data_IF_731736800797
#
_entry.id   IF_731736800797
#
_cell.length_a   1.000
_cell.length_b   1.000
_cell.length_c   1.000
_cell.angle_alpha   90.00
_cell.angle_beta   90.00
_cell.angle_gamma   90.00
#
_symmetry.space_group_name_H-M   'P 1'
#
loop_
_entity.id
_entity.type
_entity.pdbx_description
1 polymer ?
#
# COMPACT_ATOMS: atom_id res chain seq x y z
N UNK A 1 -32.44 -5.84 -16.49
CA UNK A 1 -31.46 -6.30 -15.44
C UNK A 1 -30.57 -4.42 -14.75
N UNK A 2 -31.33 -4.35 -13.64
CA UNK A 2 -31.11 -2.98 -13.30
C UNK A 2 -29.40 -2.16 -13.29
N UNK A 3 -29.65 -0.96 -13.63
CA UNK A 3 -28.14 -0.04 -13.91
C UNK A 3 -27.71 0.34 -12.26
N UNK A 4 -27.93 -1.01 -11.90
CA UNK A 4 -27.11 -0.63 -10.19
C UNK A 4 -26.10 -0.78 -9.83
N UNK A 5 -24.82 0.03 -9.85
CA UNK A 5 -23.99 0.22 -9.37
C UNK A 5 -23.21 -0.43 -7.89
N UNK A 6 -22.51 -1.23 -7.60
CA UNK A 6 -22.59 -1.81 -6.63
C UNK A 6 -21.02 -1.22 -6.22
N UNK A 7 -21.42 -0.21 -5.01
CA UNK A 7 -20.32 0.36 -4.48
C UNK A 7 -19.71 -0.65 -3.47
N UNK A 8 -18.54 -1.48 -3.26
CA UNK A 8 -18.17 -2.15 -2.35
C UNK A 8 -16.33 -1.67 -1.70
N UNK A 9 -16.23 -1.88 -0.98
CA UNK A 9 -14.57 -1.45 -0.35
C UNK A 9 -13.36 -1.78 -1.43
N UNK A 10 -13.77 -2.55 -2.31
CA UNK A 10 -13.01 -3.27 -3.29
C UNK A 10 -12.92 -1.98 -4.75
N UNK A 11 -14.38 -1.35 -4.97
CA UNK A 11 -14.45 -0.33 -5.90
C UNK A 11 -15.69 -0.39 -6.56
N UNK A 12 -16.25 0.32 -7.33
CA UNK A 12 -17.56 0.39 -7.73
C UNK A 12 -17.76 -0.82 -8.75
N UNK A 13 -18.74 -1.74 -8.67
CA UNK A 13 -19.12 -2.87 -9.86
C UNK A 13 -19.85 -2.25 -10.73
N UNK A 14 -19.31 -2.48 -12.10
CA UNK A 14 -20.26 -1.88 -13.05
C UNK A 14 -21.02 -3.50 -13.83
N UNK A 15 -22.10 -3.42 -13.81
CA UNK A 15 -22.78 -5.30 -14.66
C UNK A 15 -22.23 -4.94 -15.87
N UNK A 16 -22.30 -6.33 -16.51
CA UNK A 16 -21.74 -6.63 -17.76
C UNK A 16 -22.78 -5.28 -19.11
N UNK A 17 -22.09 -5.21 -20.01
CA UNK A 17 -22.83 -3.70 -20.95
C UNK A 17 -23.03 -2.57 -20.54
N UNK A 18 -22.78 -2.39 -19.63
CA UNK A 18 -22.85 -0.54 -19.22
C UNK A 18 -22.07 -0.28 -20.14
N UNK A 19 -23.18 1.16 -20.34
CA UNK A 19 -22.45 2.02 -21.53
C UNK A 19 -21.37 3.12 -21.27
N UNK A 20 -20.73 3.12 -20.39
CA UNK A 20 -19.60 4.13 -20.00
C UNK A 20 -18.54 3.14 -19.49
N UNK A 21 -18.41 1.40 -20.39
CA UNK A 21 -17.04 0.89 -19.81
C UNK A 21 -16.00 1.29 -20.65
N UNK A 22 -16.13 1.89 -22.13
CA UNK A 22 -15.20 1.92 -23.09
C UNK A 22 -14.18 3.63 -22.68
N UNK A 23 -15.51 4.38 -22.21
CA UNK A 23 -14.86 5.26 -21.45
C UNK A 23 -14.17 5.57 -20.34
N UNK A 24 -14.58 4.56 -19.22
CA UNK A 24 -13.74 4.00 -17.84
C UNK A 24 -12.46 3.76 -18.35
N UNK A 25 -12.15 2.53 -19.15
CA UNK A 25 -11.34 2.26 -19.41
C UNK A 25 -9.98 3.09 -19.88
N UNK A 26 -10.91 3.98 -20.65
CA UNK A 26 -9.80 4.96 -21.29
C UNK A 26 -9.20 5.93 -20.62
N UNK A 27 -10.08 6.54 -19.34
CA UNK A 27 -9.56 7.53 -18.09
C UNK A 27 -8.65 6.66 -17.37
N UNK A 28 -8.73 5.62 -16.84
CA UNK A 28 -7.96 4.79 -16.17
C UNK A 28 -6.53 4.34 -16.53
N UNK A 29 -6.33 4.43 -17.83
CA UNK A 29 -4.68 3.94 -18.11
C UNK A 29 -4.22 4.87 -17.76
N UNK A 30 -2.76 4.01 -17.48
CA UNK A 30 -1.31 4.64 -16.99
C UNK A 30 -0.87 4.14 -17.51
N UNK A 31 0.43 5.41 -18.33
CA UNK A 31 1.67 4.22 -19.21
C UNK A 31 2.59 3.24 -18.37
N UNK A 32 2.57 2.39 -19.16
CA UNK A 32 3.14 1.26 -18.15
C UNK A 32 4.87 1.59 -18.35
N UNK A 33 5.65 1.72 -17.19
CA UNK A 33 7.43 1.65 -17.24
C UNK A 33 7.90 0.31 -17.96
N UNK A 34 7.46 -0.82 -17.59
CA UNK A 34 7.94 -1.38 -18.06
C UNK A 34 7.73 -1.61 -20.08
N UNK A 35 6.93 -1.11 -20.61
CA UNK A 35 6.99 -1.11 -21.79
C UNK A 35 8.32 0.06 -22.35
N UNK A 36 8.41 0.92 -21.40
CA UNK A 36 9.31 2.18 -21.78
C UNK A 36 10.43 1.65 -21.98
N UNK A 37 10.76 0.63 -20.54
CA UNK A 37 11.57 -0.20 -20.52
C UNK A 37 12.42 -0.92 -21.16
N UNK A 38 11.16 -1.71 -21.96
CA UNK A 38 11.58 -2.93 -23.14
C UNK A 38 11.61 -2.56 -24.26
N UNK A 39 11.12 -1.33 -24.45
CA UNK A 39 11.18 -0.62 -25.71
C UNK A 39 13.08 -0.04 -25.50
N UNK A 40 13.53 0.24 -24.55
CA UNK A 40 14.66 1.03 -24.88
C UNK A 40 15.61 -0.21 -24.88
N UNK A 41 15.50 -1.19 -23.98
CA UNK A 41 16.42 -2.50 -24.28
C UNK A 41 16.20 -3.37 -25.95
N UNK A 42 15.39 -3.15 -26.50
CA UNK A 42 14.85 -3.71 -27.94
C UNK A 42 16.21 -2.49 -28.91
N UNK A 43 15.72 -1.22 -28.88
CA UNK A 43 16.70 -0.20 -29.36
C UNK A 43 18.06 -0.59 -29.14
N UNK A 44 18.82 -0.84 -27.99
CA UNK A 44 19.96 -1.82 -27.54
C UNK A 44 20.33 -2.95 -27.85
N UNK A 45 19.05 -3.38 -29.32
CA UNK A 45 19.72 -4.88 -29.81
C UNK A 45 19.12 -6.07 -28.75
N UNK A 46 18.64 -5.68 -27.47
CA UNK A 46 18.08 -7.17 -26.64
C UNK A 46 16.72 -7.18 -26.76
N UNK A 47 16.67 -8.81 -27.47
CA UNK A 47 15.56 -9.17 -27.43
C UNK A 47 14.81 -9.39 -26.27
N UNK A 48 13.81 -8.90 -25.42
CA UNK A 48 12.48 -8.80 -24.07
C UNK A 48 11.15 -9.27 -25.15
N UNK A 49 10.19 -9.86 -24.63
CA UNK A 49 9.11 -9.79 -25.00
C UNK A 49 8.70 -7.93 -24.18
N UNK A 50 7.64 -7.59 -25.10
CA UNK A 50 7.23 -6.36 -24.82
C UNK A 50 6.00 -6.44 -24.15
N UNK A 51 6.02 -5.59 -22.80
CA UNK A 51 4.49 -5.92 -22.15
C UNK A 51 3.52 -4.90 -22.87
N UNK A 52 1.84 -4.60 -22.63
CA UNK A 52 0.71 -3.72 -22.82
C UNK A 52 1.62 -2.26 -22.65
N UNK A 53 0.97 -1.79 -23.50
CA UNK A 53 1.27 0.34 -23.29
C UNK A 53 1.43 0.78 -22.55
N UNK A 54 0.08 0.03 -21.76
CA UNK A 54 -0.63 0.81 -20.71
C UNK A 54 -0.99 -0.16 -19.83
N UNK A 55 -1.06 0.72 -18.36
CA UNK A 55 -1.58 -0.49 -17.24
C UNK A 55 -3.17 -0.28 -16.89
N UNK A 56 -3.93 -0.77 -16.98
CA UNK A 56 -5.40 -0.36 -17.00
C UNK A 56 -5.67 -0.07 -15.32
N UNK A 57 -6.16 0.62 -14.74
CA UNK A 57 -6.56 0.86 -13.52
C UNK A 57 -7.87 0.05 -13.37
N UNK A 58 -8.98 -0.06 -13.60
CA UNK A 58 -10.12 -0.75 -13.73
C UNK A 58 -9.70 -2.23 -14.83
N UNK A 59 -10.46 -3.28 -14.42
CA UNK A 59 -10.20 -4.72 -14.26
C UNK A 59 -11.91 -5.44 -14.54
N UNK A 60 -11.94 -6.56 -15.59
CA UNK A 60 -12.81 -7.19 -15.41
C UNK A 60 -13.13 -8.28 -14.51
N UNK A 61 -14.45 -8.44 -13.98
CA UNK A 61 -14.73 -9.52 -12.90
C UNK A 61 -14.35 -10.55 -13.44
N UNK A 62 -13.43 -11.51 -12.50
CA UNK A 62 -13.31 -13.15 -12.85
C UNK A 62 -14.51 -13.92 -12.94
N UNK A 63 -14.68 -15.08 -13.62
CA UNK A 63 -15.27 -15.78 -14.17
C UNK A 63 -15.80 -16.71 -12.72
N UNK A 64 -14.72 -16.53 -11.92
CA UNK A 64 -15.10 -17.64 -10.97
C UNK A 64 -16.14 -16.57 -9.26
N UNK A 65 -16.09 -15.09 -10.00
CA UNK A 65 -17.24 -14.54 -9.17
C UNK A 65 -18.76 -13.86 -9.45
N UNK A 66 -19.69 -14.32 -8.95
CA UNK A 66 -21.00 -14.17 -9.16
C UNK A 66 -21.57 -12.19 -9.88
N UNK A 67 -20.56 -12.00 -9.72
CA UNK A 67 -20.86 -10.22 -10.91
C UNK A 67 -19.78 -10.68 -12.17
N UNK A 68 -19.52 -11.67 -12.67
CA UNK A 68 -18.87 -12.41 -13.68
C UNK A 68 -18.99 -11.69 -14.89
N UNK A 69 -18.00 -10.80 -15.63
CA UNK A 69 -18.26 -10.54 -16.98
C UNK A 69 -18.61 -8.65 -17.09
N UNK A 70 -18.59 -8.44 -15.49
CA UNK A 70 -18.80 -6.94 -15.46
C UNK A 70 -17.07 -6.36 -15.09
N UNK A 71 -17.46 -4.88 -14.81
CA UNK A 71 -16.24 -4.36 -14.77
C UNK A 71 -15.83 -3.35 -13.17
N UNK A 72 -14.64 -4.24 -12.69
CA UNK A 72 -14.33 -3.51 -11.62
C UNK A 72 -13.16 -2.06 -11.90
N UNK A 73 -13.93 -0.87 -11.11
CA UNK A 73 -13.54 0.09 -10.97
C UNK A 73 -12.93 0.74 -9.68
N UNK A 74 -12.03 1.32 -9.38
CA UNK A 74 -11.08 1.38 -8.10
C UNK A 74 -12.01 2.28 -7.45
N UNK A 75 -12.38 2.27 -6.35
CA UNK A 75 -13.56 2.96 -5.22
C UNK A 75 -13.42 4.52 -5.46
N UNK A 76 -12.06 5.47 -5.36
CA UNK A 76 -11.71 6.72 -4.90
C UNK A 76 -10.97 6.76 -6.92
N UNK A 77 -11.29 6.44 -7.76
CA UNK A 77 -10.89 6.82 -8.88
C UNK A 77 -11.99 7.85 -9.43
N UNK A 78 -11.45 9.00 -9.27
CA UNK A 78 -12.51 10.75 -10.03
C UNK A 78 -13.26 9.99 -11.42
N UNK A 79 -14.16 9.88 -11.58
CA UNK A 79 -14.30 9.70 -13.37
C UNK A 79 -15.06 10.87 -13.83
N UNK A 80 -15.68 11.19 -12.81
CA UNK A 80 -16.71 12.55 -13.39
C UNK A 80 -17.76 11.94 -14.66
N UNK A 81 -18.34 10.66 -13.90
CA UNK A 81 -19.15 10.32 -14.79
C UNK A 81 -20.50 10.09 -14.09
N UNK A 82 -21.61 10.28 -14.30
CA UNK A 82 -22.86 9.55 -14.17
C UNK A 82 -22.35 8.18 -14.09
N UNK A 83 -22.65 7.07 -12.97
CA UNK A 83 -22.85 5.34 -13.37
C UNK A 83 -23.93 4.94 -13.05
N UNK A 84 -24.79 6.35 -12.63
CA UNK A 84 -25.95 5.65 -11.87
C UNK A 84 -26.26 5.09 -11.05
N UNK A 85 -27.49 4.66 -9.98
CA UNK A 85 -27.90 4.56 -8.52
C UNK A 85 -26.53 3.11 -8.04
N UNK A 86 -25.57 4.01 -7.50
CA UNK A 86 -25.06 3.75 -6.16
C UNK A 86 -25.52 3.03 -5.14
N UNK A 87 -25.21 1.72 -5.08
CA UNK A 87 -25.29 0.82 -4.38
C UNK A 87 -24.12 0.47 -2.74
N UNK A 88 -24.14 0.85 -1.41
CA UNK A 88 -23.38 0.58 -0.65
C UNK A 88 -23.31 -0.77 -0.12
N UNK A 89 -22.00 -1.62 -0.63
CA UNK A 89 -21.91 -3.07 -0.14
C UNK A 89 -20.85 -2.81 0.80
N UNK A 90 -20.29 -2.11 1.22
CA UNK A 90 -19.01 -2.47 1.92
C UNK A 90 -18.83 -2.82 3.42
N UNK A 91 -18.47 -3.49 3.72
CA UNK A 91 -18.44 -4.35 4.83
C UNK A 91 -17.92 -3.45 6.15
N UNK A 92 -18.61 -3.81 6.95
CA UNK A 92 -17.90 -2.98 8.68
C UNK A 92 -18.58 -4.13 9.43
N UNK A 93 -18.31 -5.27 9.78
CA UNK A 93 -18.77 -6.19 10.78
C UNK A 93 -18.20 -5.46 12.39
N UNK A 94 -19.16 -5.66 13.02
CA UNK A 94 -19.14 -5.42 14.54
C UNK A 94 -17.95 -6.21 15.15
N UNK A 95 -16.76 -5.75 16.38
CA UNK A 95 -15.98 -6.47 16.59
C UNK A 95 -16.11 -5.70 18.25
N UNK A 96 -15.83 -6.27 18.80
CA UNK A 96 -15.66 -5.94 20.23
C UNK A 96 -13.84 -4.67 20.07
N UNK A 97 -14.62 -3.74 21.07
CA UNK A 97 -13.67 -2.46 21.66
C UNK A 97 -12.16 -3.28 21.57
N UNK A 98 -11.75 -2.66 21.28
CA UNK A 98 -9.85 -2.66 21.55
C UNK A 98 -9.14 -1.30 21.94
N UNK A 99 -8.87 -1.59 23.09
CA UNK A 99 -7.69 -0.23 24.04
C UNK A 99 -6.61 -0.31 23.68
N UNK A 100 -5.99 0.97 23.64
CA UNK A 100 -4.38 0.85 23.85
C UNK A 100 -3.85 0.27 24.78
N UNK A 101 -2.90 -0.31 25.33
CA UNK A 101 -2.18 -0.95 26.59
C UNK A 101 -1.85 0.50 27.39
N UNK A 102 -2.08 0.32 28.54
CA UNK A 102 -1.86 1.18 30.01
C UNK A 102 -0.22 1.92 29.67
N UNK A 103 -0.21 3.30 30.12
CA UNK A 103 0.84 4.00 29.59
C UNK A 103 1.03 4.26 27.71
N UNK A 104 0.69 3.71 26.53
CA UNK A 104 0.88 4.14 26.05
C UNK A 104 0.07 5.41 25.22
N UNK A 105 0.23 6.34 24.47
CA UNK A 105 0.05 8.00 24.19
C UNK A 105 0.12 7.93 22.99
N UNK A 106 -0.67 8.51 22.25
CA UNK A 106 -0.40 8.94 20.56
C UNK A 106 0.17 10.30 21.34
N UNK A 107 1.25 10.93 19.93
CA UNK A 107 1.57 11.97 19.94
C UNK A 107 0.54 12.88 19.31
N UNK A 108 0.69 14.31 19.29
CA UNK A 108 -0.54 15.27 18.78
C UNK A 108 -0.88 15.21 17.37
N UNK A 109 0.55 15.38 16.50
CA UNK A 109 0.25 14.64 14.95
C UNK A 109 -0.54 13.81 14.66
N UNK A 110 -0.06 12.48 15.47
CA UNK A 110 -0.63 11.65 15.18
C UNK A 110 -2.30 11.82 15.40
N UNK A 111 -2.68 12.08 16.19
CA UNK A 111 -4.14 12.26 16.72
C UNK A 111 -4.66 13.05 15.71
N UNK A 112 -3.91 14.06 15.31
CA UNK A 112 -4.59 14.74 13.90
C UNK A 112 -4.70 14.44 12.64
N UNK A 113 -3.54 13.64 12.75
CA UNK A 113 -3.72 12.66 11.03
C UNK A 113 -4.98 11.61 11.37
N UNK A 114 -4.94 10.64 12.39
CA UNK A 114 -5.99 10.41 12.74
C UNK A 114 -7.62 10.73 12.54
N UNK A 115 -7.22 12.06 12.92
CA UNK A 115 -8.71 12.49 13.31
C UNK A 115 -9.04 13.26 11.75
N UNK A 116 -8.19 13.36 10.99
CA UNK A 116 -8.35 14.31 10.03
C UNK A 116 -9.13 12.70 9.06
N UNK A 117 -7.99 11.60 9.05
CA UNK A 117 -8.82 10.56 8.20
C UNK A 117 -10.21 10.08 8.83
N UNK A 118 -10.80 9.96 9.69
CA UNK A 118 -11.66 8.68 10.05
C UNK A 118 -12.91 10.41 10.06
N UNK A 119 -12.50 11.17 10.65
CA UNK A 119 -13.76 12.49 10.32
C UNK A 119 -14.05 13.15 9.51
N UNK A 120 -12.68 13.80 8.60
CA UNK A 120 -12.75 14.26 7.53
C UNK A 120 -13.21 13.65 6.45
N UNK A 121 -12.48 12.59 6.02
CA UNK A 121 -12.39 11.60 5.18
C UNK A 121 -12.73 10.57 5.09
N UNK A 122 -13.97 10.35 6.26
CA UNK A 122 -15.07 9.13 5.85
C UNK A 122 -14.00 8.13 6.77
N UNK A 123 -12.79 7.68 7.14
CA UNK A 123 -11.76 6.72 7.05
C UNK A 123 -11.47 6.46 5.98
N UNK A 124 -11.20 7.27 4.94
CA UNK A 124 -10.20 6.80 3.35
C UNK A 124 -9.40 7.58 3.23
N UNK A 125 -8.30 7.10 2.86
CA UNK A 125 -6.80 8.00 2.75
C UNK A 125 -5.55 7.35 3.30
N UNK A 126 -4.59 8.09 2.71
CA UNK A 126 -3.12 7.91 3.54
C UNK A 126 -2.61 9.09 3.86
N UNK A 127 -1.79 8.48 5.07
CA UNK A 127 -1.09 9.64 5.93
C UNK A 127 -0.04 9.44 5.60
N UNK A 128 1.13 10.38 5.00
CA UNK A 128 2.29 10.47 4.62
C UNK A 128 3.22 10.70 5.57
N UNK A 129 4.15 9.90 6.52
CA UNK A 129 5.08 9.79 7.61
C UNK A 129 5.96 8.94 7.14
N UNK A 130 7.12 10.54 7.65
CA UNK A 130 8.50 9.67 7.17
C UNK A 130 8.93 8.57 8.38
N UNK A 131 10.19 7.98 8.38
CA UNK A 131 10.55 7.09 9.39
C UNK A 131 10.60 7.73 10.60
N UNK A 132 10.41 6.65 12.05
CA UNK A 132 10.53 7.47 13.07
C UNK A 132 8.75 7.86 13.33
N UNK A 133 8.16 8.50 12.50
CA UNK A 133 7.18 9.42 12.87
C UNK A 133 5.82 8.16 13.52
N UNK A 134 6.22 6.63 13.95
CA UNK A 134 5.36 5.59 14.65
C UNK A 134 4.13 5.76 13.46
N UNK A 135 4.52 5.10 11.98
CA UNK A 135 3.02 4.49 11.48
C UNK A 135 2.58 3.27 11.81
N UNK A 136 3.60 2.87 12.75
CA UNK A 136 2.71 1.60 13.37
C UNK A 136 1.88 1.66 14.30
N UNK A 137 2.38 2.79 15.18
CA UNK A 137 1.40 3.43 16.58
C UNK A 137 0.42 3.91 15.81
N UNK A 138 0.10 4.53 14.52
CA UNK A 138 -1.07 5.30 13.73
C UNK A 138 -2.44 4.25 13.32
N UNK A 139 -1.16 3.21 12.99
CA UNK A 139 -2.14 2.20 12.30
C UNK A 139 -2.87 1.47 13.19
N UNK A 140 -2.44 1.16 14.62
CA UNK A 140 -2.60 0.12 15.99
C UNK A 140 -3.99 1.10 16.08
N UNK A 141 -3.46 2.46 16.56
CA UNK A 141 -4.69 3.29 17.54
C UNK A 141 -5.94 3.41 16.17
N UNK A 142 -5.77 3.27 14.38
CA UNK A 142 -6.47 3.39 13.86
C UNK A 142 -7.92 2.02 14.45
N UNK A 143 -7.43 1.29 14.64
CA UNK A 143 -8.61 0.07 14.66
C UNK A 143 -8.50 0.17 16.27
N UNK A 144 -7.84 0.72 16.80
CA UNK A 144 -8.58 1.26 18.17
C UNK A 144 -9.81 2.39 17.82
N UNK A 145 -10.31 2.72 17.37
CA UNK A 145 -10.93 3.76 16.71
C UNK A 145 -12.42 3.80 16.11
N UNK A 146 -12.56 1.99 15.49
CA UNK A 146 -13.42 1.97 14.99
C UNK A 146 -13.54 0.53 15.61
N UNK A 147 -15.08 -0.09 15.80
CA UNK A 147 -15.27 -1.04 16.28
C UNK A 147 -15.66 -1.90 15.25
N UNK A 148 -14.62 -2.50 14.26
CA UNK A 148 -14.80 -3.62 13.57
C UNK A 148 -13.50 -4.19 13.24
N UNK A 149 -13.01 -5.46 12.76
CA UNK A 149 -12.28 -6.04 12.64
C UNK A 149 -11.11 -5.83 11.30
N UNK A 150 -9.52 -6.05 11.66
CA UNK A 150 -8.81 -4.97 11.08
C UNK A 150 -7.98 -5.88 10.38
N UNK A 151 -7.75 -5.63 9.15
CA UNK A 151 -6.51 -6.62 8.37
C UNK A 151 -5.42 -5.36 8.17
N UNK A 152 -4.04 -5.64 8.40
CA UNK A 152 -2.97 -4.95 8.06
C UNK A 152 -2.15 -5.70 6.70
N UNK A 153 -1.86 -5.09 6.06
CA UNK A 153 -1.01 -5.51 4.68
C UNK A 153 0.21 -5.19 4.72
N UNK A 154 0.97 -6.01 4.23
CA UNK A 154 2.15 -5.84 4.60
C UNK A 154 3.17 -6.39 3.15
N UNK A 155 4.18 -5.90 2.96
CA UNK A 155 4.74 -6.38 1.73
C UNK A 155 5.77 -7.70 1.95
N UNK A 156 6.23 -7.73 3.00
CA UNK A 156 7.03 -9.05 3.98
C UNK A 156 6.58 -9.66 5.05
N UNK A 157 7.21 -11.13 5.27
CA UNK A 157 6.66 -11.40 6.46
C UNK A 157 7.68 -11.20 7.69
N UNK A 158 8.22 -10.27 7.41
CA UNK A 158 9.23 -9.61 8.85
C UNK A 158 8.62 -8.67 9.28
N UNK A 159 7.88 -7.82 8.33
CA UNK A 159 6.92 -6.96 8.49
C UNK A 159 6.04 -7.58 8.97
N UNK A 160 5.15 -8.60 8.66
CA UNK A 160 4.11 -8.51 9.17
C UNK A 160 4.11 -9.45 11.15
N UNK A 161 5.50 -10.20 11.31
CA UNK A 161 5.99 -10.13 12.62
C UNK A 161 6.38 -9.16 13.27
N UNK A 162 6.83 -8.02 12.95
CA UNK A 162 7.11 -6.60 13.69
C UNK A 162 5.72 -6.30 14.15
N UNK A 163 4.82 -5.69 13.06
CA UNK A 163 3.15 -5.84 13.38
C UNK A 163 2.51 -6.52 13.92
N UNK A 164 3.06 -7.55 13.95
CA UNK A 164 2.65 -8.40 15.08
C UNK A 164 2.60 -8.64 16.48
N UNK A 165 4.34 -8.40 16.85
CA UNK A 165 5.22 -7.94 17.78
C UNK A 165 4.68 -6.75 18.48
N UNK A 166 4.51 -5.59 17.81
CA UNK A 166 3.88 -3.53 18.27
C UNK A 166 2.85 -4.26 18.66
N UNK A 167 1.82 -5.10 17.87
CA UNK A 167 0.36 -5.05 18.96
C UNK A 167 0.36 -6.06 20.19
N UNK A 168 1.12 -6.76 20.39
CA UNK A 168 0.99 -7.16 21.58
C UNK A 168 1.74 -6.10 22.82
N UNK A 169 2.56 -5.44 22.03
CA UNK A 169 2.80 -4.35 23.40
C UNK A 169 2.55 -2.95 23.37
N UNK A 170 1.47 -2.21 21.83
CA UNK A 170 0.70 -1.49 22.44
C UNK A 170 -0.84 -1.98 22.52
N UNK A 171 -1.29 -2.91 22.52
CA UNK A 171 -2.72 -3.10 22.79
C UNK A 171 -3.02 -3.92 23.89
N UNK A 172 -4.56 -3.78 24.15
CA UNK A 172 -4.59 -4.62 25.10
C UNK A 172 -5.43 -6.50 24.47
N UNK A 173 -5.51 -6.07 23.23
CA UNK A 173 -5.32 -7.27 22.45
C UNK A 173 -4.05 -8.42 20.89
N UNK A 174 -4.17 -9.69 20.86
CA UNK A 174 -3.02 -10.15 20.39
C UNK A 174 -3.83 -9.67 18.95
N UNK A 175 -2.32 -9.57 17.43
CA UNK A 175 -2.55 -9.86 16.33
C UNK A 175 -2.22 -11.19 16.27
N UNK A 176 -3.25 -11.77 15.18
CA UNK A 176 -2.67 -12.94 14.17
C UNK A 176 -2.02 -12.68 12.96
N UNK A 177 -1.51 -13.57 12.17
CA UNK A 177 -0.80 -13.48 11.40
C UNK A 177 -1.66 -14.98 9.98
N UNK A 178 -1.66 -13.99 9.22
CA UNK A 178 -2.41 -15.38 7.99
C UNK A 178 -1.01 -15.16 6.68
N UNK A 179 -0.87 -16.10 6.61
CA UNK A 179 0.68 -16.40 5.89
C UNK A 179 1.76 -16.72 6.72
N UNK A 180 3.05 -16.96 5.63
CA UNK A 180 4.44 -17.15 6.37
C UNK A 180 4.32 -19.00 6.76
N UNK A 181 3.18 -19.76 6.09
CA UNK A 181 2.50 -21.01 7.15
C UNK A 181 1.84 -20.51 8.30
N UNK A 182 1.49 -19.50 8.78
CA UNK A 182 0.34 -19.19 9.56
C UNK A 182 -1.04 -19.11 8.77
N UNK A 183 -2.01 -19.77 9.47
CA UNK A 183 -3.09 -19.09 8.71
C UNK A 183 -4.67 -19.11 9.57
N UNK A 184 -3.85 -18.01 10.69
CA UNK A 184 -4.71 -17.74 11.44
C UNK A 184 -5.45 -16.43 11.27
N UNK A 185 -6.53 -16.50 11.06
CA UNK A 185 -7.43 -15.31 10.82
C UNK A 185 -8.26 -14.89 11.86
N UNK A 186 -8.40 -15.51 13.02
CA UNK A 186 -9.39 -15.36 14.01
C UNK A 186 -9.30 -13.83 14.68
N UNK A 187 -8.00 -13.68 14.58
CA UNK A 187 -7.60 -12.18 15.81
C UNK A 187 -8.74 -10.83 15.56
N UNK A 188 -8.83 -9.90 16.51
CA UNK A 188 -9.51 -8.58 16.13
C UNK A 188 -8.51 -8.00 15.41
N UNK A 189 -6.99 -8.38 14.97
CA UNK A 189 -6.21 -7.75 14.23
C UNK A 189 -5.53 -8.85 13.28
N UNK A 190 -5.63 -8.80 12.20
CA UNK A 190 -4.97 -9.60 11.25
C UNK A 190 -4.02 -9.12 10.26
N UNK A 191 -2.80 -9.93 10.71
CA UNK A 191 -1.79 -9.24 9.53
C UNK A 191 -1.44 -10.00 8.55
N UNK A 192 -1.10 -10.04 7.53
CA UNK A 192 -0.96 -10.31 5.84
C UNK A 192 -0.54 -9.75 5.06
N UNK A 193 0.01 -10.79 4.20
CA UNK A 193 1.01 -10.06 3.31
C UNK A 193 0.38 -10.02 2.15
N UNK A 194 0.38 -9.05 0.98
CA UNK A 194 -0.14 -8.82 -0.04
C UNK A 194 0.30 -10.12 -1.31
N UNK A 195 1.42 -11.33 -0.99
CA UNK A 195 1.83 -11.79 -1.39
C UNK A 195 1.02 -13.21 -1.14
N UNK A 196 0.57 -13.42 -0.01
CA UNK A 196 -0.21 -14.25 0.37
C UNK A 196 -1.60 -14.33 -0.01
N UNK A 197 -2.57 -13.39 -0.01
CA UNK A 197 -3.94 -12.89 -0.75
C UNK A 197 -3.72 -12.95 -2.22
N UNK A 198 -2.40 -12.86 -2.63
CA UNK A 198 -2.57 -12.41 -4.41
C UNK A 198 -2.98 -14.30 -4.73
N UNK A 199 -2.14 -14.79 -3.64
CA UNK A 199 -2.28 -16.43 -4.25
C UNK A 199 -3.53 -16.83 -4.51
N UNK A 200 -4.50 -16.07 -3.75
CA UNK A 200 -6.14 -16.41 -3.92
C UNK A 200 -6.60 -16.67 -4.84
N UNK A 201 -7.61 -17.11 -5.08
CA UNK A 201 -8.22 -17.22 -6.00
C UNK A 201 -9.63 -15.53 -5.66
N UNK A 202 -9.96 -14.68 -6.87
CA UNK A 202 -10.59 -13.43 -6.25
C UNK A 202 -11.39 -13.93 -5.55
N UNK A 203 -12.94 -14.90 -5.62
CA UNK A 203 -13.84 -15.24 -5.24
C UNK A 203 -13.55 -15.84 -3.25
N UNK A 204 -12.54 -16.42 -3.34
CA UNK A 204 -11.67 -16.49 -1.88
C UNK A 204 -11.19 -15.16 -1.06
N UNK A 205 -10.40 -14.70 -1.89
CA UNK A 205 -10.08 -13.12 -1.32
C UNK A 205 -10.96 -12.06 -1.29
N UNK A 206 -12.10 -12.38 -1.80
CA UNK A 206 -13.27 -11.44 -1.70
C UNK A 206 -13.96 -11.93 -0.16
N UNK A 207 -14.35 -13.10 -0.45
CA UNK A 207 -14.71 -13.58 1.05
C UNK A 207 -14.11 -13.56 2.80
N UNK A 208 -12.60 -13.78 2.04
CA UNK A 208 -11.65 -13.74 2.88
C UNK A 208 -11.86 -12.07 3.38
N UNK A 209 -11.96 -11.23 2.73
CA UNK A 209 -11.64 -9.66 2.83
C UNK A 209 -13.22 -9.00 3.57
N UNK A 210 -14.25 -9.76 3.45
CA UNK A 210 -15.44 -9.59 4.46
C UNK A 210 -15.45 -9.47 5.56
N UNK A 211 -14.49 -10.26 5.86
CA UNK A 211 -14.14 -10.39 7.60
C UNK A 211 -13.99 -9.13 8.31
N UNK A 212 -13.49 -8.04 7.36
CA UNK A 212 -12.97 -6.96 7.70
C UNK A 212 -13.56 -5.63 7.23
N UNK A 213 -13.66 -4.74 8.55
CA UNK A 213 -14.27 -3.58 8.28
C UNK A 213 -13.62 -2.19 7.62
N UNK A 214 -11.79 -2.64 7.96
CA UNK A 214 -10.47 -1.94 8.08
C UNK A 214 -9.63 -2.54 7.36
N UNK A 215 -9.04 -2.02 6.40
CA UNK A 215 -8.29 -2.08 5.87
C UNK A 215 -6.65 -1.33 6.08
N UNK A 216 -5.50 -1.77 6.45
CA UNK A 216 -4.57 -0.86 6.69
C UNK A 216 -3.26 -1.34 5.49
N UNK A 217 -3.44 -0.55 5.03
CA UNK A 217 -2.03 -0.90 3.94
C UNK A 217 -0.39 0.09 4.68
N UNK A 218 0.75 -0.71 4.63
CA UNK A 218 2.15 -0.20 4.73
C UNK A 218 2.82 -0.48 3.76
N UNK A 219 3.39 0.87 3.87
CA UNK A 219 4.57 0.76 2.97
C UNK A 219 4.28 -0.07 1.03
N UNK A 220 2.99 0.34 0.65
CA UNK A 220 2.22 -0.03 -0.13
C UNK A 220 3.22 0.28 -1.59
N UNK A 221 4.04 1.46 -1.53
CA UNK A 221 4.47 1.46 -2.67
C UNK A 221 5.58 0.44 -3.56
N UNK A 222 6.11 -0.42 -2.41
CA UNK A 222 6.55 -1.54 -2.51
C UNK A 222 6.45 -2.80 -2.96
N UNK A 223 5.05 -2.69 -3.30
CA UNK A 223 4.02 -3.74 -3.92
C UNK A 223 3.98 -3.48 -5.21
N UNK A 224 4.38 -4.14 -6.36
CA UNK A 224 3.65 -4.61 -7.91
C UNK A 224 2.99 -4.07 -7.64
N UNK A 225 2.31 -2.71 -9.00
CA UNK A 225 0.85 -1.97 -8.95
C UNK A 225 -0.30 -3.14 -9.12
N UNK A 226 0.07 -4.25 -10.19
CA UNK A 226 -0.73 -5.36 -10.35
C UNK A 226 -1.39 -6.22 -8.97
N UNK A 227 -0.49 -6.43 -8.41
CA UNK A 227 -0.75 -7.58 -7.14
C UNK A 227 -1.26 -6.61 -5.96
N UNK A 228 -1.17 -4.97 -5.81
CA UNK A 228 -2.15 -4.32 -4.94
C UNK A 228 -3.29 -3.88 -5.75
N UNK A 229 -3.63 -3.50 -6.56
CA UNK A 229 -4.70 -3.49 -7.26
C UNK A 229 -5.65 -4.92 -7.10
N UNK A 230 -4.98 -6.09 -7.39
CA UNK A 230 -5.37 -7.38 -7.68
C UNK A 230 -6.18 -7.44 -6.03
N UNK A 231 -5.27 -8.03 -4.96
CA UNK A 231 -5.55 -7.60 -3.60
C UNK A 231 -6.79 -5.90 -3.04
N UNK A 232 -6.46 -5.12 -3.63
CA UNK A 232 -7.60 -3.91 -2.91
C UNK A 232 -8.98 -4.30 -3.58
N UNK A 233 -9.00 -4.84 -4.72
CA UNK A 233 -10.35 -4.61 -5.50
C UNK A 233 -11.29 -5.95 -4.57
N UNK A 234 -10.51 -6.82 -4.08
CA UNK A 234 -11.18 -7.96 -3.17
C UNK A 234 -11.01 -7.87 -1.65
N UNK A 235 -11.06 -6.30 -1.19
CA UNK A 235 -11.25 -5.93 0.30
C UNK A 235 -12.53 -4.81 0.03
N UNK A 236 -13.50 -5.17 0.71
CA UNK A 236 -14.78 -4.75 0.80
C UNK A 236 -15.01 -3.71 1.89
N UNK A 237 -13.73 -4.00 2.62
CA UNK A 237 -14.01 -3.06 4.18
C UNK A 237 -14.47 -1.33 3.86
N UNK A 238 -15.04 -1.08 4.59
CA UNK A 238 -15.67 0.46 4.59
C UNK A 238 -14.68 1.18 4.95
N UNK A 239 -13.33 1.30 5.93
CA UNK A 239 -12.60 1.99 6.34
C UNK A 239 -11.35 1.29 5.68
N UNK A 240 -10.04 2.35 4.80
CA UNK A 240 -9.05 2.13 4.65
C UNK A 240 -7.72 3.69 4.70
N UNK A 241 -7.03 2.68 5.43
CA UNK A 241 -5.83 3.62 5.65
C UNK A 241 -4.40 3.20 4.90
N UNK A 242 -3.83 3.73 4.21
CA UNK A 242 -2.52 3.58 3.88
C UNK A 242 -1.56 5.19 4.98
N UNK A 243 -0.27 4.23 5.14
CA UNK A 243 0.72 4.72 5.67
C UNK A 243 1.70 4.54 4.53
N UNK A 244 2.65 5.31 4.33
CA UNK A 244 3.86 5.40 3.58
C UNK A 244 4.94 6.68 3.99
N UNK A 245 5.98 6.49 4.02
CA UNK A 245 6.95 7.10 3.96
C UNK A 245 7.38 8.24 2.82
N UNK A 246 6.76 7.39 1.65
CA UNK A 246 6.67 8.42 0.54
C UNK A 246 5.75 7.98 -0.53
N UNK A 247 5.15 8.76 -0.69
CA UNK A 247 3.93 8.58 -1.50
C UNK A 247 4.26 8.34 -3.05
N UNK A 248 5.30 8.35 -3.44
CA UNK A 248 5.58 8.78 -4.76
C UNK A 248 6.45 6.90 -4.80
N UNK A 249 5.41 6.32 -5.93
CA UNK A 249 5.77 5.43 -6.20
C UNK A 249 7.38 4.94 -7.44
N UNK A 250 8.22 4.31 -7.11
CA UNK A 250 9.02 3.73 -7.98
C UNK A 250 9.06 4.03 -9.56
N UNK A 251 8.03 3.18 -9.79
CA UNK A 251 7.05 2.30 -11.10
C UNK A 251 5.98 3.72 -11.68
N UNK A 252 6.37 5.02 -11.20
CA UNK A 252 5.35 6.35 -11.54
C UNK A 252 3.78 5.70 -11.19
N UNK A 253 3.31 4.70 -11.06
CA UNK A 253 2.02 4.27 -10.88
C UNK A 253 1.06 4.81 -9.31
N UNK A 254 1.90 5.57 -9.03
CA UNK A 254 1.16 6.34 -7.82
C UNK A 254 -0.42 6.50 -7.65
N UNK A 255 -0.88 6.93 -9.05
CA UNK A 255 -2.14 7.23 -8.67
C UNK A 255 -3.18 5.44 -8.35
N UNK A 256 -2.02 4.82 -8.71
CA UNK A 256 -3.25 3.40 -8.47
C UNK A 256 -3.01 2.96 -6.61
N UNK A 257 -2.60 3.74 -6.20
CA UNK A 257 -2.87 3.55 -4.56
C UNK A 257 -3.56 4.86 -4.25
N UNK A 258 -3.85 6.33 -4.95
CA UNK A 258 -5.19 6.83 -4.21
C UNK A 258 -5.94 6.50 -5.21
N UNK A 259 -6.75 5.94 -6.23
CA UNK A 259 -7.62 5.37 -6.70
C UNK A 259 -8.06 4.46 -5.64
N UNK A 260 -7.18 3.30 -5.35
CA UNK A 260 -7.90 2.29 -4.29
C UNK A 260 -8.18 2.45 -2.66
N UNK A 261 -7.04 3.45 -2.27
CA UNK A 261 -7.33 4.01 -0.61
C UNK A 261 -7.76 5.47 -0.69
N UNK A 262 -7.71 6.13 -1.42
CA UNK A 262 -7.79 7.53 -1.43
C UNK A 262 -6.55 8.38 -1.34
N UNK A 263 -6.54 9.91 -1.54
CA UNK A 263 -5.84 11.04 -1.84
C UNK A 263 -5.17 10.82 -0.10
N UNK A 264 -4.06 11.60 -0.08
CA UNK A 264 -3.50 12.13 0.92
C UNK A 264 -4.09 12.89 2.24
N UNK A 265 -4.53 12.64 3.35
CA UNK A 265 -5.39 13.28 4.27
C UNK A 265 -4.50 13.88 5.62
N UNK A 266 -3.50 12.95 5.38
CA UNK A 266 -2.52 14.17 6.52
C UNK A 266 -1.22 13.65 5.62
N UNK A 267 0.00 15.17 5.70
CA UNK A 267 1.64 14.27 6.04
C UNK A 267 2.15 15.21 6.79
N UNK A 268 3.15 14.58 7.59
CA UNK A 268 3.95 14.91 9.14
C UNK A 268 5.00 15.15 7.67
N UNK A 269 5.90 16.37 7.83
CA UNK A 269 7.21 16.86 7.45
C UNK A 269 8.09 16.28 8.81
N UNK A 270 9.54 15.74 8.10
CA UNK A 270 10.91 15.96 8.75
C UNK A 270 11.25 16.85 9.68
N UNK A 271 10.87 17.86 9.69
CA UNK A 271 11.09 19.33 10.29
C UNK A 271 10.16 19.29 11.44
N UNK A 272 8.73 18.94 10.56
CA UNK A 272 7.97 18.57 12.01
C UNK A 272 7.90 17.80 13.30
N UNK A 273 8.93 16.47 13.06
CA UNK A 273 9.18 15.87 14.10
C UNK A 273 10.81 16.31 14.55
N UNK A 274 11.61 16.98 14.14
CA UNK A 274 12.48 17.13 14.25
C UNK A 274 12.07 18.43 15.40
N UNK A 275 11.40 19.68 15.22
CA UNK A 275 11.10 20.67 16.21
C UNK A 275 10.44 19.62 17.24
N UNK A 276 9.78 18.91 17.06
CA UNK A 276 8.42 18.15 18.23
C UNK A 276 9.74 17.01 19.24
N UNK A 277 11.13 17.12 18.51
CA UNK A 277 12.64 16.57 19.41
C UNK A 277 11.83 14.66 19.39
N UNK A 278 11.34 14.48 18.43
CA UNK A 278 10.93 13.21 18.10
C UNK A 278 11.89 12.27 17.00
N UNK A 279 12.76 13.15 16.26
CA UNK A 279 13.38 12.80 15.43
C UNK A 279 14.57 13.78 15.16
N UNK A 280 16.31 12.93 15.76
CA UNK A 280 17.07 13.93 15.00
C UNK A 280 17.68 14.12 13.88
N UNK A 281 17.69 15.10 13.40
CA UNK A 281 17.83 15.53 11.82
C UNK A 281 19.31 15.41 11.70
N UNK A 282 19.74 14.39 10.83
CA UNK A 282 21.56 13.76 10.59
C UNK A 282 22.18 14.76 9.60
N UNK A 283 22.87 15.65 10.81
CA UNK A 283 23.83 16.73 9.98
C UNK A 283 24.69 15.54 8.93
N UNK A 284 24.47 15.59 6.94
CA UNK A 284 24.89 15.37 6.39
C UNK A 284 26.11 15.48 5.53
N UNK A 285 27.43 15.36 6.00
CA UNK A 285 28.74 16.00 5.53
C UNK A 285 29.29 15.08 4.23
N UNK A 286 29.15 15.25 3.26
CA UNK A 286 29.78 14.97 2.02
C UNK A 286 31.24 15.30 1.89
N UNK A 287 31.94 13.67 1.69
CA UNK A 287 33.78 13.64 1.38
C UNK A 287 33.66 12.99 -0.12
N UNK A 288 34.52 13.78 -0.70
CA UNK A 288 35.24 12.54 -1.80
C UNK A 288 36.56 11.74 -1.34
N UNK A 289 35.94 10.59 -1.37
CA UNK A 289 37.37 9.40 -1.53
C UNK A 289 37.77 9.51 -2.96
N UNK A 290 39.30 9.47 -2.42
CA UNK A 290 39.76 8.93 -3.94
C UNK A 290 40.21 7.87 -4.56
N UNK A 291 39.28 7.31 -5.38
CA UNK A 291 39.68 5.84 -6.02
C UNK A 291 39.15 5.73 -7.21
N UNK A 292 40.67 5.13 -8.33
CA UNK A 292 40.97 5.12 -9.61
C UNK A 292 39.66 4.49 -10.56
N UNK A 293 38.61 4.27 -9.54
CA UNK A 293 37.56 3.29 -10.41
C UNK A 293 37.82 2.06 -11.05
N UNK A 294 36.72 1.69 -12.01
CA UNK A 294 37.19 0.19 -12.67
C UNK A 294 36.33 0.76 -14.08
N UNK A 295 36.99 0.44 -15.40
CA UNK A 295 36.64 0.72 -16.75
C UNK A 295 34.75 0.43 -16.89
N UNK A 296 34.61 1.67 -18.01
CA UNK A 296 33.17 2.08 -17.90
C UNK A 296 31.85 0.75 -18.44
N UNK A 297 32.41 -0.40 -18.50
CA UNK A 297 31.36 -1.46 -18.52
C UNK A 297 31.45 -2.59 -17.59
N UNK A 298 31.65 -2.19 -16.68
CA UNK A 298 31.89 -3.37 -15.30
C UNK A 298 30.29 -3.67 -14.42
N UNK A 299 29.60 -5.15 -14.48
CA UNK A 299 28.79 -5.33 -13.77
C UNK A 299 28.73 -4.96 -12.20
N UNK A 300 27.66 -4.02 -11.65
CA UNK A 300 27.70 -3.52 -10.43
C UNK A 300 28.17 -4.12 -9.44
N UNK A 301 27.95 -5.63 -9.10
CA UNK A 301 28.36 -6.26 -7.95
C UNK A 301 29.73 -6.79 -8.20
N UNK A 302 30.67 -6.61 -9.54
CA UNK A 302 31.71 -6.20 -9.20
C UNK A 302 32.03 -5.06 -9.30
N UNK A 303 31.68 -4.32 -9.14
CA UNK A 303 31.61 -2.40 -8.49
C UNK A 303 31.91 -2.60 -7.65
N UNK A 304 30.88 -2.99 -6.61
CA UNK A 304 30.52 -3.02 -5.35
C UNK A 304 31.74 -3.75 -4.55
N UNK A 305 31.64 -5.36 -4.91
CA UNK A 305 32.96 -6.37 -4.64
C UNK A 305 34.49 -5.46 -4.75
N UNK A 306 34.73 -4.69 -5.49
CA UNK A 306 36.27 -3.76 -5.76
C UNK A 306 35.82 -2.69 -5.01
N UNK A 307 34.78 -1.79 -4.42
CA UNK A 307 35.25 -0.96 -3.84
C UNK A 307 35.01 -0.97 -1.99
N UNK A 308 34.30 -2.41 -1.71
CA UNK A 308 34.45 -2.57 -0.56
C UNK A 308 36.02 -3.70 -0.48
N UNK A 309 37.00 -4.07 -0.92
CA UNK A 309 38.31 -4.12 -1.02
C UNK A 309 39.36 -3.29 -0.84
N UNK A 310 38.65 -2.41 -1.21
CA UNK A 310 39.84 -1.14 -1.57
C UNK A 310 40.31 -0.56 -0.59
N UNK A 311 41.44 -1.13 0.27
CA UNK A 311 41.63 -0.57 1.56
C UNK A 311 42.10 0.56 1.87
N UNK A 312 42.87 1.61 0.87
CA UNK A 312 43.17 3.07 1.03
C UNK A 312 41.51 4.04 0.96
N UNK A 313 40.57 3.58 -0.17
CA UNK A 313 39.26 4.22 0.33
C UNK A 313 38.80 3.95 1.94
N UNK A 314 38.60 2.71 2.52
CA UNK A 314 37.87 2.09 3.61
C UNK A 314 38.92 2.83 4.56
N UNK A 315 40.69 3.11 4.77
CA UNK A 315 41.30 3.70 5.59
C UNK A 315 40.49 4.81 5.62
N UNK A 316 40.55 5.43 4.48
CA UNK A 316 39.74 7.13 4.47
C UNK A 316 38.30 7.51 5.05
N UNK A 317 37.62 6.42 5.08
CA UNK A 317 36.34 6.46 5.60
C UNK A 317 36.28 6.12 6.84
N UNK A 318 37.00 5.20 7.39
CA UNK A 318 37.48 4.76 9.04
C UNK A 318 38.09 6.11 9.94
N UNK A 319 39.18 6.84 8.95
CA UNK A 319 39.60 7.76 9.60
C UNK A 319 38.51 9.14 9.51
N UNK A 320 37.40 9.17 9.24
CA UNK A 320 36.23 10.03 9.15
C UNK A 320 35.12 9.82 10.08
N UNK A 321 35.05 8.68 10.58
CA UNK A 321 34.01 8.29 11.47
C UNK A 321 34.23 7.95 12.74
#
# INVERSE_FOLDING_TARGET
MSNEICVTGGGKFLPPGHPKIDEILRKLRLPNPEYAAAMGMRKNGKYVPVPDQYVNGAREIPSDHQWRGGLMVPRKAVLGLDLGKEVDKRTCPEAERITTAKGFRMREYQKSALSQWLYKYDGEGVVVAPCGAGKTAMGLSAACLVDTKALILVHTNDLAAQWVNRAMGMLNVAATQYGGGKKDASGRIVVATFQTLERMSFTDRYEFGKQFGLVITDESHHVPSRTFSMVMFAMPAKYRLGLTATPERPDGLTEMMWWHIGECVYEITNQQLSESGHVVMPKIEWFFTQWPGLPSKVDWSKLITAMTKDEDRNEQIINRV
#
